data_IF_587659201274
#
_entry.id   IF_587659201274
#
_cell.length_a   1.000
_cell.length_b   1.000
_cell.length_c   1.000
_cell.angle_alpha   90.00
_cell.angle_beta   90.00
_cell.angle_gamma   90.00
#
_symmetry.space_group_name_H-M   'P 1'
#
loop_
_entity.id
_entity.type
_entity.pdbx_description
1 polymer ?
#
# COMPACT_ATOMS: atom_id res chain seq x y z
N UNK A 1 -43.33 6.50 19.56
CA UNK A 1 -41.99 7.39 19.95
C UNK A 1 -42.13 8.00 19.08
N UNK A 2 -41.06 9.32 18.97
CA UNK A 2 -40.70 9.99 17.94
C UNK A 2 -39.43 9.37 16.75
N UNK A 3 -39.93 9.41 15.50
CA UNK A 3 -39.40 8.80 14.63
C UNK A 3 -38.98 10.12 13.60
N UNK A 4 -37.96 10.69 14.44
CA UNK A 4 -37.10 11.37 13.43
C UNK A 4 -35.86 11.36 13.14
N UNK A 5 -36.48 10.62 11.84
CA UNK A 5 -34.81 10.20 11.12
C UNK A 5 -34.46 11.57 10.87
N UNK A 6 -33.35 12.05 11.68
CA UNK A 6 -32.26 13.30 11.59
C UNK A 6 -31.72 13.12 9.93
N UNK A 7 -32.45 14.29 9.41
CA UNK A 7 -32.06 14.35 7.55
C UNK A 7 -30.15 14.15 7.37
N UNK A 8 -29.65 12.81 7.31
CA UNK A 8 -28.25 13.03 7.12
C UNK A 8 -27.59 14.00 6.90
N UNK A 9 -28.31 14.39 5.52
CA UNK A 9 -27.94 15.73 5.00
C UNK A 9 -27.35 17.08 5.79
N UNK A 10 -27.83 17.01 6.92
CA UNK A 10 -28.00 18.17 8.04
C UNK A 10 -26.91 17.60 8.65
N UNK A 11 -25.87 16.74 8.94
CA UNK A 11 -24.72 16.10 9.85
C UNK A 11 -23.57 17.19 8.90
N UNK A 12 -22.58 17.73 9.60
CA UNK A 12 -21.76 17.95 9.54
C UNK A 12 -20.53 17.24 9.15
N UNK A 13 -19.09 17.82 8.45
CA UNK A 13 -17.83 17.72 7.47
C UNK A 13 -16.56 17.23 8.78
N UNK A 14 -16.45 16.14 8.99
CA UNK A 14 -15.06 15.99 9.87
C UNK A 14 -13.92 17.11 9.48
N UNK A 15 -13.39 16.25 7.84
CA UNK A 15 -12.10 17.24 7.21
C UNK A 15 -12.70 17.25 5.92
N UNK A 16 -13.30 18.51 5.18
CA UNK A 16 -13.21 19.02 4.16
C UNK A 16 -12.19 19.58 3.30
N UNK A 17 -11.54 18.82 2.46
CA UNK A 17 -10.15 19.45 1.34
C UNK A 17 -10.66 19.19 0.12
N UNK A 18 -10.28 20.91 -0.60
CA UNK A 18 -10.93 21.12 -1.54
C UNK A 18 -9.05 21.36 -2.33
N UNK A 19 -8.84 20.64 -3.43
CA UNK A 19 -7.49 20.94 -3.73
C UNK A 19 -6.18 20.74 -2.99
N UNK A 20 -6.40 20.05 -2.10
CA UNK A 20 -5.08 19.92 -0.87
C UNK A 20 -4.52 18.46 -0.70
N UNK A 21 -2.97 18.24 -0.74
CA UNK A 21 -2.71 17.13 -0.61
C UNK A 21 -2.45 17.23 1.87
N UNK A 22 -2.71 16.26 1.98
CA UNK A 22 -3.17 15.90 3.92
C UNK A 22 -2.84 14.72 4.23
N UNK A 23 -2.82 14.46 5.18
CA UNK A 23 -2.75 13.28 5.95
C UNK A 23 -3.10 13.27 6.98
N UNK A 24 -4.17 12.36 7.21
CA UNK A 24 -5.74 12.00 8.70
C UNK A 24 -4.74 10.63 9.07
N UNK A 25 -3.29 10.67 9.92
CA UNK A 25 -2.98 9.36 10.53
C UNK A 25 -3.60 9.82 12.13
N UNK A 26 -3.51 8.30 12.77
CA UNK A 26 -3.00 8.15 14.33
C UNK A 26 -1.71 8.23 14.80
N UNK A 27 -1.73 9.02 15.81
CA UNK A 27 0.06 8.70 16.59
C UNK A 27 -0.06 8.16 16.83
N UNK A 28 1.32 7.64 16.53
CA UNK A 28 1.91 5.98 17.23
C UNK A 28 2.41 6.29 18.13
N UNK A 29 3.10 6.82 19.39
CA UNK A 29 4.02 7.62 20.00
C UNK A 29 3.65 7.03 21.72
N UNK A 30 2.53 6.63 21.85
CA UNK A 30 2.29 5.97 23.24
C UNK A 30 0.57 6.57 23.79
N UNK A 31 -0.27 5.42 23.63
CA UNK A 31 -1.70 5.53 23.50
C UNK A 31 -2.02 5.89 22.49
N UNK A 32 -3.14 4.87 21.89
CA UNK A 32 -3.50 4.72 20.99
C UNK A 32 -4.77 6.02 21.08
N UNK A 33 -4.77 7.21 20.43
CA UNK A 33 -5.83 7.98 19.87
C UNK A 33 -5.64 7.44 18.56
N UNK A 34 -7.00 6.72 18.09
CA UNK A 34 -7.21 7.08 17.31
C UNK A 34 -8.20 8.05 16.77
N UNK A 35 -7.48 8.82 15.57
CA UNK A 35 -8.88 9.72 15.54
C UNK A 35 -9.92 9.21 15.11
N UNK A 36 -11.09 9.66 15.87
CA UNK A 36 -12.77 9.37 15.47
C UNK A 36 -13.40 10.49 15.04
N UNK A 37 -13.63 9.85 13.92
CA UNK A 37 -14.92 10.82 13.09
C UNK A 37 -16.13 10.13 13.36
N UNK A 38 -17.00 10.64 13.63
CA UNK A 38 -18.79 10.50 14.35
C UNK A 38 -19.66 10.88 14.01
N UNK A 39 -20.75 10.10 13.97
CA UNK A 39 -22.22 10.61 13.66
C UNK A 39 -22.45 11.81 12.48
N UNK A 40 -21.42 11.69 11.48
CA UNK A 40 -21.38 13.06 10.48
C UNK A 40 -21.83 12.46 9.29
N UNK A 41 -22.14 13.19 7.95
CA UNK A 41 -22.28 13.28 7.08
C UNK A 41 -21.42 12.57 5.64
N UNK A 42 -19.77 13.71 6.78
CA UNK A 42 -19.14 12.82 5.60
C UNK A 42 -17.58 12.73 7.11
N UNK A 43 -17.04 11.52 7.55
CA UNK A 43 -16.02 11.77 8.05
C UNK A 43 -14.74 12.99 7.32
N UNK A 44 -14.47 12.19 6.37
CA UNK A 44 -13.62 12.90 5.35
C UNK A 44 -14.30 13.02 3.88
N UNK A 45 -14.70 14.61 3.71
CA UNK A 45 -14.82 14.45 2.23
C UNK A 45 -12.91 15.22 1.56
N UNK A 46 -12.98 14.71 0.39
CA UNK A 46 -11.94 15.19 -0.27
C UNK A 46 -12.18 15.24 -1.84
N UNK A 47 -11.58 16.35 -2.26
CA UNK A 47 -11.50 16.12 -3.80
C UNK A 47 -10.90 17.30 -4.16
N UNK A 48 -9.90 16.85 -5.94
CA UNK A 48 -9.10 17.88 -6.07
C UNK A 48 -9.58 18.05 -7.76
N UNK A 49 -9.58 18.67 -8.59
CA UNK A 49 -9.20 19.38 -9.78
C UNK A 49 -7.67 18.75 -10.52
N UNK A 50 -6.67 18.53 -9.50
CA UNK A 50 -5.73 18.59 -9.81
C UNK A 50 -5.26 16.72 -9.19
N UNK A 51 -5.30 15.88 -10.32
CA UNK A 51 -4.99 14.70 -9.72
C UNK A 51 -3.80 14.07 -9.03
N UNK A 52 -2.65 14.85 -8.94
CA UNK A 52 -1.55 14.53 -8.33
C UNK A 52 -1.52 14.91 -6.68
N UNK A 53 -2.52 16.02 -6.77
CA UNK A 53 -2.80 16.02 -5.23
C UNK A 53 -3.68 14.72 -4.43
N UNK A 54 -3.30 14.51 -3.74
CA UNK A 54 -3.22 13.01 -2.81
C UNK A 54 -3.37 12.91 -1.23
N UNK A 55 -4.20 11.78 -0.60
CA UNK A 55 -4.10 11.75 0.81
C UNK A 55 -3.92 10.60 0.80
N UNK A 56 -3.78 10.57 2.48
CA UNK A 56 -3.62 9.03 3.05
C UNK A 56 -4.28 9.23 4.25
N UNK A 57 -4.75 8.50 4.47
CA UNK A 57 -5.65 7.90 6.16
C UNK A 57 -5.06 6.91 6.47
N UNK A 58 -4.85 6.60 7.39
CA UNK A 58 -3.78 5.83 8.22
C UNK A 58 -4.90 5.57 9.52
N UNK A 59 -5.22 4.42 10.05
CA UNK A 59 -5.26 4.26 11.63
C UNK A 59 -6.28 4.96 12.46
N UNK A 60 -7.59 5.49 11.06
CA UNK A 60 -8.39 6.23 11.74
C UNK A 60 -9.83 5.61 11.58
N UNK A 61 -10.80 5.87 12.68
CA UNK A 61 -12.01 5.29 13.48
C UNK A 61 -12.94 6.08 12.74
N UNK A 62 -14.11 5.15 11.60
CA UNK A 62 -15.20 6.43 11.34
C UNK A 62 -16.54 5.49 11.64
N UNK A 63 -17.07 6.17 12.81
CA UNK A 63 -18.22 5.43 13.53
C UNK A 63 -19.45 6.48 13.04
N UNK A 64 -20.83 5.34 12.67
CA UNK A 64 -21.82 5.75 12.11
C UNK A 64 -21.86 7.41 11.16
N UNK A 65 -21.43 7.39 10.55
CA UNK A 65 -21.50 8.39 9.36
C UNK A 65 -21.98 7.71 8.65
N UNK A 66 -23.07 9.08 7.68
CA UNK A 66 -23.41 7.66 6.53
C UNK A 66 -22.11 8.23 5.34
N UNK A 67 -21.08 8.93 5.24
CA UNK A 67 -20.01 8.44 4.12
C UNK A 67 -18.70 8.60 5.60
N UNK A 68 -18.14 7.22 5.35
CA UNK A 68 -16.81 7.24 6.34
C UNK A 68 -15.60 8.31 5.58
N UNK A 69 -15.29 7.95 4.13
CA UNK A 69 -14.24 8.63 3.79
C UNK A 69 -15.12 8.84 1.87
N UNK A 70 -15.07 10.32 1.32
CA UNK A 70 -15.73 10.47 -0.24
C UNK A 70 -14.43 10.87 -0.71
N UNK A 71 -13.61 10.60 -1.49
CA UNK A 71 -12.89 10.90 -2.53
C UNK A 71 -12.16 11.22 -4.02
N UNK A 72 -12.45 12.52 -4.54
CA UNK A 72 -13.09 12.75 -5.82
C UNK A 72 -11.96 13.47 -6.52
N UNK A 73 -11.16 12.47 -7.83
CA UNK A 73 -10.38 13.23 -8.42
C UNK A 73 -9.34 12.88 -8.06
N UNK A 74 -8.56 12.39 -7.09
CA UNK A 74 -7.41 12.39 -6.35
C UNK A 74 -6.66 10.83 -6.42
N UNK A 75 -5.30 10.86 -7.02
CA UNK A 75 -4.54 9.69 -7.39
C UNK A 75 -3.47 9.17 -6.34
N UNK A 76 -3.37 8.26 -6.39
CA UNK A 76 -2.20 7.63 -5.67
C UNK A 76 -2.48 7.48 -3.64
N UNK A 77 -3.69 7.87 -3.79
CA UNK A 77 -4.43 8.08 -2.15
C UNK A 77 -4.20 6.51 -1.47
N UNK A 78 -3.94 6.56 -0.10
CA UNK A 78 -3.17 5.76 0.51
C UNK A 78 -4.76 5.84 1.47
N UNK A 79 -5.33 5.00 1.99
CA UNK A 79 -6.58 4.82 2.66
C UNK A 79 -6.20 3.25 3.45
N UNK A 80 -5.64 3.17 4.22
CA UNK A 80 -4.76 1.90 5.53
C UNK A 80 -5.26 2.12 6.74
N UNK A 81 -5.68 0.20 6.82
CA UNK A 81 -5.36 0.50 8.47
C UNK A 81 -6.59 1.29 9.11
N UNK A 82 -7.56 1.77 8.21
CA UNK A 82 -8.83 2.16 9.15
C UNK A 82 -9.71 1.70 9.69
N UNK A 83 -10.86 1.65 10.77
CA UNK A 83 -11.46 1.33 10.84
C UNK A 83 -13.13 1.72 10.45
N UNK A 84 -14.26 1.12 9.94
CA UNK A 84 -15.47 2.11 9.61
C UNK A 84 -16.70 1.28 10.01
N UNK A 85 -17.18 1.93 10.95
CA UNK A 85 -18.54 1.26 10.75
C UNK A 85 -19.84 2.18 10.34
N UNK A 86 -19.89 1.85 9.25
CA UNK A 86 -20.94 2.34 8.14
C UNK A 86 -22.07 2.19 8.88
N UNK A 87 -22.00 4.43 8.75
CA UNK A 87 -24.29 4.55 9.05
C UNK A 87 -25.15 4.96 7.87
N UNK A 88 -26.29 4.41 8.52
CA UNK A 88 -27.51 4.62 7.12
C UNK A 88 -27.26 6.07 7.07
N UNK A 89 -27.66 6.29 5.86
CA UNK A 89 -28.07 7.49 5.15
C UNK A 89 -29.65 7.44 4.39
N UNK A 90 -30.13 8.69 4.93
CA UNK A 90 -32.04 8.93 4.32
C UNK A 90 -32.30 7.92 3.60
N UNK A 91 -32.22 7.13 2.40
CA UNK A 91 -32.90 6.34 0.96
C UNK A 91 -31.68 5.66 0.84
N UNK A 92 -31.73 4.43 1.28
CA UNK A 92 -30.87 3.72 0.30
C UNK A 92 -30.57 3.46 -0.86
N UNK A 93 -31.80 3.57 -1.83
CA UNK A 93 -31.62 3.58 -3.35
C UNK A 93 -31.08 4.65 -3.93
N UNK A 94 -31.03 6.26 -3.33
CA UNK A 94 -30.30 7.36 -4.11
C UNK A 94 -29.61 8.48 -3.30
N UNK A 95 -29.60 7.93 -1.59
CA UNK A 95 -27.72 7.89 -0.98
C UNK A 95 -27.46 7.27 -0.02
N UNK A 96 -27.48 5.83 -0.44
CA UNK A 96 -26.45 5.30 0.43
C UNK A 96 -25.89 5.21 1.81
N UNK A 97 -25.57 4.32 2.64
CA UNK A 97 -24.31 4.32 3.64
C UNK A 97 -23.03 3.83 3.01
N UNK A 98 -22.45 4.94 3.33
CA UNK A 98 -20.72 4.35 2.33
C UNK A 98 -19.88 4.39 3.45
N UNK A 99 -18.66 3.49 3.48
CA UNK A 99 -18.10 3.99 4.21
C UNK A 99 -16.39 4.15 3.58
N UNK A 100 -16.06 3.84 2.52
CA UNK A 100 -15.01 4.58 1.21
C UNK A 100 -15.77 4.68 0.18
N UNK A 101 -16.11 5.91 -0.53
CA UNK A 101 -16.58 6.16 -1.98
C UNK A 101 -14.98 6.65 -2.95
N UNK A 102 -14.48 6.29 -3.89
CA UNK A 102 -13.56 6.50 -4.65
C UNK A 102 -14.25 6.50 -5.69
N UNK A 103 -14.39 8.05 -6.50
CA UNK A 103 -14.89 8.76 -7.68
C UNK A 103 -13.54 9.49 -8.53
N UNK A 104 -13.15 9.04 -9.56
CA UNK A 104 -12.45 9.49 -10.50
C UNK A 104 -10.98 9.24 -10.17
N UNK A 105 -10.83 8.36 -9.09
CA UNK A 105 -9.43 8.09 -8.67
C UNK A 105 -9.06 6.95 -9.38
N UNK A 106 -7.36 7.16 -9.27
CA UNK A 106 -6.45 5.68 -9.83
C UNK A 106 -5.28 5.58 -8.95
N UNK A 107 -4.43 4.70 -9.70
CA UNK A 107 -3.00 4.20 -8.59
C UNK A 107 -3.77 4.55 -7.28
N UNK A 108 -4.68 4.32 -6.80
CA UNK A 108 -4.27 4.04 -4.67
C UNK A 108 -4.18 2.75 -4.02
N UNK A 109 -3.97 2.74 -3.52
CA UNK A 109 -4.38 1.31 -1.85
C UNK A 109 -5.11 1.71 -1.04
N UNK A 110 -5.93 0.32 -1.06
CA UNK A 110 -6.81 0.25 -0.10
C UNK A 110 -6.72 -0.77 0.54
N UNK A 111 -6.10 -0.67 1.65
CA UNK A 111 -5.42 -2.09 2.49
C UNK A 111 -5.71 -2.35 4.07
N UNK A 112 -5.87 -3.41 4.60
CA UNK A 112 -6.63 -3.81 5.71
C UNK A 112 -6.82 -3.03 6.83
N UNK A 113 -8.05 -2.23 5.91
CA UNK A 113 -8.96 -2.01 6.45
C UNK A 113 -9.95 -2.48 7.13
N UNK A 114 -10.91 -2.74 8.13
CA UNK A 114 -12.19 -3.23 8.37
C UNK A 114 -13.53 -2.45 8.35
N UNK A 115 -14.41 -2.95 7.55
CA UNK A 115 -15.62 -1.98 7.20
C UNK A 115 -16.48 -3.06 7.73
N UNK A 116 -17.49 -2.51 8.50
CA UNK A 116 -18.76 -3.46 9.24
C UNK A 116 -19.92 -2.01 9.24
N UNK A 117 -21.30 -2.67 9.52
CA UNK A 117 -22.21 -1.54 9.70
C UNK A 117 -23.28 -2.35 11.06
N UNK A 118 -22.96 -1.58 12.20
CA UNK A 118 -23.82 -2.07 13.54
C UNK A 118 -25.04 -0.88 12.78
N UNK A 119 -25.22 0.16 12.06
CA UNK A 119 -25.85 1.39 12.25
C UNK A 119 -26.83 1.82 10.53
N UNK A 120 -26.78 0.26 10.26
CA UNK A 120 -27.73 0.21 8.70
C UNK A 120 -26.99 0.94 7.29
N UNK A 121 -25.84 0.42 7.59
CA UNK A 121 -24.60 1.05 6.31
C UNK A 121 -24.78 0.21 5.28
N UNK A 122 -24.93 0.71 4.26
CA UNK A 122 -24.88 -0.29 2.94
C UNK A 122 -23.87 -0.95 2.17
N UNK A 123 -23.05 0.15 1.81
CA UNK A 123 -21.70 -0.37 1.21
C UNK A 123 -20.62 -0.19 1.60
N UNK A 124 -19.64 -1.42 2.10
CA UNK A 124 -17.99 -0.90 2.64
C UNK A 124 -17.30 -0.28 1.58
N UNK A 125 -16.95 -0.68 0.24
CA UNK A 125 -16.32 0.61 -0.67
C UNK A 125 -16.99 0.15 -2.03
N UNK A 126 -17.45 1.70 -2.62
CA UNK A 126 -18.06 1.82 -3.82
C UNK A 126 -16.88 2.76 -4.45
N UNK A 127 -16.67 2.36 -5.50
CA UNK A 127 -15.61 2.58 -6.74
C UNK A 127 -16.08 2.78 -7.82
N UNK A 128 -15.95 4.50 -8.57
CA UNK A 128 -16.49 5.08 -9.98
C UNK A 128 -15.09 5.26 -10.52
N UNK A 129 -15.40 4.80 -12.08
CA UNK A 129 -14.84 5.22 -12.94
C UNK A 129 -13.15 5.14 -12.36
N UNK A 130 -12.39 4.28 -12.20
CA UNK A 130 -11.22 3.99 -11.62
C UNK A 130 -9.99 4.29 -12.54
N UNK A 131 -9.80 4.72 -13.66
CA UNK A 131 -9.01 4.48 -15.07
C UNK A 131 -8.61 3.73 -15.07
N UNK A 132 -7.25 3.21 -15.67
CA UNK A 132 -6.44 2.56 -16.49
C UNK A 132 -5.43 2.28 -15.61
N UNK A 133 -5.15 2.67 -14.61
CA UNK A 133 -3.69 2.05 -13.54
C UNK A 133 -4.53 1.17 -12.81
N UNK A 134 -3.54 0.39 -12.11
CA UNK A 134 -3.78 -1.10 -11.50
C UNK A 134 -3.89 -0.40 -9.82
N UNK A 135 -5.40 -0.38 -9.77
CA UNK A 135 -6.06 0.03 -8.15
C UNK A 135 -5.94 -1.29 -7.17
N UNK A 136 -5.75 -1.15 -5.82
CA UNK A 136 -5.94 -2.14 -5.29
C UNK A 136 -6.53 -1.77 -4.40
N UNK A 137 -8.10 -3.05 -3.81
CA UNK A 137 -8.57 -3.26 -3.02
C UNK A 137 -8.28 -4.69 -2.27
N UNK A 138 -6.94 -4.44 -1.16
CA UNK A 138 -6.21 -5.45 -0.95
C UNK A 138 -6.26 -5.89 0.96
N UNK A 139 -6.59 -7.21 1.11
CA UNK A 139 -6.64 -7.41 2.32
C UNK A 139 -7.61 -6.61 3.38
N UNK A 140 -8.48 -6.23 3.30
CA UNK A 140 -10.01 -5.29 3.53
C UNK A 140 -10.52 -6.21 4.26
N UNK A 141 -11.10 -6.17 5.29
CA UNK A 141 -12.30 -7.30 5.83
C UNK A 141 -13.66 -6.55 5.83
N UNK A 142 -14.50 -7.24 5.31
CA UNK A 142 -15.99 -6.79 5.17
C UNK A 142 -17.33 -7.43 5.91
N UNK A 143 -17.94 -7.31 6.89
CA UNK A 143 -18.94 -7.52 7.91
C UNK A 143 -20.21 -7.18 7.92
N UNK A 144 -21.13 -7.80 7.88
CA UNK A 144 -22.67 -7.17 8.10
C UNK A 144 -22.99 -5.81 7.45
N UNK A 145 -22.91 -5.97 6.44
CA UNK A 145 -22.40 -4.85 4.83
C UNK A 145 -23.68 -5.72 3.70
N UNK A 146 -24.85 -4.91 3.01
CA UNK A 146 -25.53 -5.11 2.37
C UNK A 146 -24.71 -5.69 0.48
N UNK A 147 -23.90 -4.73 0.42
CA UNK A 147 -22.91 -4.93 -0.79
C UNK A 147 -21.57 -4.62 -0.40
N UNK A 148 -20.36 -5.76 -0.02
CA UNK A 148 -19.39 -5.64 0.48
C UNK A 148 -18.27 -4.69 0.09
N UNK A 149 -18.61 -4.63 -1.44
CA UNK A 149 -17.37 -3.97 -2.54
C UNK A 149 -18.60 -3.96 -3.86
N UNK A 150 -18.70 -3.11 -4.32
CA UNK A 150 -19.45 -2.27 -5.78
C UNK A 150 -18.17 -1.44 -6.32
N UNK A 151 -18.20 -1.77 -7.60
CA UNK A 151 -17.17 -0.95 -8.74
C UNK A 151 -17.98 -1.09 -9.73
N UNK A 152 -18.26 0.46 -10.63
CA UNK A 152 -19.00 1.00 -11.81
C UNK A 152 -18.22 1.85 -12.79
N UNK A 153 -18.38 1.90 -14.00
CA UNK A 153 -17.81 2.87 -14.44
C UNK A 153 -16.71 2.76 -14.90
N UNK A 154 -16.06 1.71 -14.61
CA UNK A 154 -14.39 1.10 -14.84
C UNK A 154 -14.39 0.97 -16.25
N UNK A 155 -13.46 2.21 -16.81
CA UNK A 155 -12.84 2.27 -18.07
C UNK A 155 -11.43 1.59 -18.42
N UNK A 156 -11.38 0.88 -19.70
CA UNK A 156 -10.05 0.50 -20.30
C UNK A 156 -9.29 1.30 -21.09
N UNK A 157 -7.64 1.54 -21.05
CA UNK A 157 -6.46 1.22 -22.21
C UNK A 157 -7.28 1.40 -23.71
N UNK A 158 -7.94 1.88 -24.69
CA UNK A 158 -8.22 1.32 -26.03
C UNK A 158 -7.83 0.13 -26.42
N UNK A 159 -6.39 -0.19 -26.06
CA UNK A 159 -5.95 -1.33 -26.47
C UNK A 159 -5.92 -2.58 -26.46
N UNK A 160 -7.39 -2.84 -25.12
CA UNK A 160 -7.13 -4.43 -24.58
C UNK A 160 -8.67 -4.50 -24.99
N UNK A 161 -9.09 -5.27 -26.08
CA UNK A 161 -10.25 -5.81 -26.18
C UNK A 161 -10.02 -7.41 -25.51
N UNK A 162 -10.76 -7.44 -24.73
CA UNK A 162 -11.32 -9.15 -24.62
C UNK A 162 -11.56 -9.88 -25.71
N UNK A 163 -11.06 -10.64 -26.29
CA UNK A 163 -11.23 -11.88 -27.03
C UNK A 163 -12.01 -13.11 -26.72
N UNK A 164 -13.37 -13.54 -26.61
CA UNK A 164 -14.02 -14.66 -26.23
C UNK A 164 -13.88 -16.06 -27.41
N UNK A 165 -13.09 -17.05 -26.98
CA UNK A 165 -13.24 -17.82 -25.60
C UNK A 165 -11.55 -17.14 -24.80
N UNK A 166 -11.20 -16.65 -24.10
CA UNK A 166 -10.46 -15.75 -22.96
C UNK A 166 -9.07 -16.57 -23.40
N UNK A 167 -8.01 -16.37 -24.33
CA UNK A 167 -7.28 -16.46 -23.39
C UNK A 167 -6.85 -15.06 -22.86
N UNK A 168 -6.18 -15.50 -21.86
CA UNK A 168 -5.57 -14.44 -20.61
C UNK A 168 -4.87 -13.45 -21.31
N UNK A 169 -6.25 -11.86 -21.35
CA UNK A 169 -5.04 -11.01 -21.66
C UNK A 169 -4.77 -9.87 -20.30
N UNK A 170 -3.76 -9.47 -19.63
CA UNK A 170 -3.16 -9.28 -18.46
C UNK A 170 -3.32 -7.84 -18.92
N UNK A 171 -4.75 -7.41 -18.10
CA UNK A 171 -5.25 -5.62 -17.83
C UNK A 171 -4.96 -5.35 -16.99
N UNK A 172 -4.79 -4.02 -16.84
CA UNK A 172 -4.60 -2.64 -15.55
C UNK A 172 -5.79 -2.57 -15.77
N UNK A 173 -5.74 -2.48 -13.83
CA UNK A 173 -7.36 -1.50 -13.82
C UNK A 173 -7.16 -2.24 -12.30
N UNK A 174 -8.81 -2.19 -11.74
CA UNK A 174 -8.91 -2.48 -10.34
C UNK A 174 -8.65 -3.90 -10.07
N UNK A 175 -8.13 -4.12 -9.05
CA UNK A 175 -7.50 -5.78 -8.42
C UNK A 175 -8.07 -5.46 -6.99
N UNK A 176 -9.47 -6.56 -6.91
CA UNK A 176 -9.91 -6.92 -5.63
C UNK A 176 -9.75 -8.07 -5.37
N UNK A 177 -8.12 -8.17 -4.07
CA UNK A 177 -7.36 -9.49 -3.64
C UNK A 177 -7.24 -9.76 -2.36
N UNK A 178 -7.60 -10.46 -1.85
CA UNK A 178 -7.17 -11.01 -0.86
C UNK A 178 -8.20 -11.07 0.53
N UNK A 179 -9.15 -9.93 0.09
CA UNK A 179 -10.09 -9.48 0.95
C UNK A 179 -10.80 -10.47 1.81
N UNK A 180 -11.51 -10.43 2.56
CA UNK A 180 -12.41 -11.20 3.52
C UNK A 180 -13.78 -10.77 3.61
N UNK A 181 -14.94 -11.73 2.95
CA UNK A 181 -15.93 -11.25 3.49
C UNK A 181 -16.60 -12.39 4.34
N UNK A 182 -17.67 -11.38 5.51
CA UNK A 182 -18.13 -12.59 6.47
C UNK A 182 -19.27 -11.89 6.61
N UNK A 183 -20.97 -12.76 6.82
CA UNK A 183 -21.81 -11.69 6.87
C UNK A 183 -22.78 -11.01 5.79
N UNK A 184 -22.18 -11.06 4.58
CA UNK A 184 -22.50 -10.05 3.33
C UNK A 184 -23.91 -10.54 3.09
N UNK A 185 -25.05 -9.71 3.33
CA UNK A 185 -26.79 -9.34 3.01
C UNK A 185 -27.18 -9.52 1.53
N UNK A 186 -26.26 -9.17 0.58
CA UNK A 186 -26.03 -9.59 -0.29
C UNK A 186 -25.26 -9.91 -1.44
N UNK A 187 -24.15 -9.45 -1.25
CA UNK A 187 -23.03 -9.05 -2.32
C UNK A 187 -22.06 -8.95 -1.53
N UNK A 188 -21.02 -9.97 -2.12
CA UNK A 188 -19.54 -10.01 -1.45
C UNK A 188 -18.11 -8.88 -2.52
N UNK A 189 -18.18 -9.33 -3.89
CA UNK A 189 -17.92 -8.31 -4.96
C UNK A 189 -19.48 -7.77 -6.36
N UNK A 190 -19.65 -6.54 -6.07
CA UNK A 190 -20.74 -6.20 -7.43
C UNK A 190 -19.57 -5.27 -8.20
N UNK A 191 -20.05 -6.22 -9.85
CA UNK A 191 -19.09 -5.41 -10.99
C UNK A 191 -20.29 -4.70 -11.76
N UNK A 192 -21.02 -3.50 -11.72
CA UNK A 192 -21.77 -3.16 -12.21
C UNK A 192 -21.92 -2.89 -14.12
N UNK A 193 -20.58 -2.07 -14.26
CA UNK A 193 -20.75 -1.75 -15.40
C UNK A 193 -19.28 -1.75 -15.64
N UNK A 194 -18.72 -1.35 -17.06
CA UNK A 194 -17.59 -1.15 -17.09
C UNK A 194 -16.74 -2.28 -17.74
N UNK A 195 -15.47 -2.68 -17.40
CA UNK A 195 -14.61 -3.55 -17.11
C UNK A 195 -13.31 -3.51 -16.00
N UNK A 196 -13.42 -4.50 -14.93
CA UNK A 196 -12.08 -4.73 -13.97
C UNK A 196 -10.79 -5.18 -14.30
N UNK A 197 -9.98 -4.71 -13.68
CA UNK A 197 -8.76 -5.77 -14.11
C UNK A 197 -8.81 -6.89 -14.42
N UNK A 198 -7.97 -7.66 -15.13
CA UNK A 198 -8.22 -8.61 -16.19
C UNK A 198 -7.02 -9.78 -16.23
N UNK A 199 -6.73 -11.07 -15.54
CA UNK A 199 -7.55 -11.78 -15.14
C UNK A 199 -7.37 -11.10 -13.34
N UNK A 200 -8.49 -10.99 -12.47
CA UNK A 200 -8.21 -10.74 -11.02
C UNK A 200 -7.37 -12.16 -10.61
N UNK A 201 -5.84 -11.33 -10.22
CA UNK A 201 -4.84 -11.92 -9.90
C UNK A 201 -4.04 -13.26 -11.33
N UNK A 202 -3.25 -13.78 -10.87
CA UNK A 202 -2.48 -14.24 -11.54
C UNK A 202 -1.84 -15.77 -10.79
N UNK A 203 -1.97 -16.82 -11.83
CA UNK A 203 -1.76 -18.23 -11.14
C UNK A 203 -0.06 -18.54 -11.51
N UNK A 204 0.86 -17.57 -11.30
CA UNK A 204 2.35 -17.55 -11.78
C UNK A 204 3.52 -17.83 -10.17
N UNK A 205 2.78 -17.05 -9.39
CA UNK A 205 3.31 -17.10 -7.86
C UNK A 205 2.56 -17.06 -6.82
N UNK A 206 2.34 -17.82 -5.57
CA UNK A 206 1.63 -17.90 -4.05
C UNK A 206 1.04 -16.47 -4.18
N UNK A 207 1.47 -14.99 -3.93
CA UNK A 207 1.01 -14.06 -3.56
C UNK A 207 0.27 -13.21 -4.91
N UNK A 208 -0.09 -13.83 -5.97
CA UNK A 208 -0.47 -13.17 -7.47
C UNK A 208 -2.09 -13.21 -7.50
N UNK A 209 -2.39 -14.69 -7.13
CA UNK A 209 -3.73 -15.00 -7.29
C UNK A 209 -4.87 -14.32 -6.80
N UNK A 210 -6.16 -13.89 -7.03
CA UNK A 210 -6.97 -13.11 -6.05
C UNK A 210 -7.18 -13.20 -4.95
N UNK A 211 -7.45 -14.37 -4.51
CA UNK A 211 -7.20 -14.78 -3.36
C UNK A 211 -8.28 -14.28 -2.24
N UNK A 212 -9.53 -13.39 -3.00
CA UNK A 212 -10.19 -13.09 -1.78
C UNK A 212 -11.27 -14.70 -1.09
N UNK A 213 -11.36 -14.52 0.31
CA UNK A 213 -12.06 -15.13 0.99
C UNK A 213 -13.87 -14.30 1.03
N UNK A 214 -14.23 -15.67 0.41
CA UNK A 214 -16.04 -15.41 0.15
C UNK A 214 -16.49 -15.95 1.26
N UNK A 215 -17.82 -15.14 1.94
CA UNK A 215 -19.02 -15.48 2.46
C UNK A 215 -19.62 -16.30 2.13
N UNK A 216 -19.68 -16.59 1.63
CA UNK A 216 -20.01 -18.28 0.72
C UNK A 216 -21.44 -18.55 1.45
N UNK A 217 -23.06 -17.40 1.74
CA UNK A 217 -24.10 -17.16 2.64
C UNK A 217 -25.22 -17.88 1.73
N UNK A 218 -25.49 -19.06 2.66
CA UNK A 218 -26.96 -19.43 1.86
C UNK A 218 -27.57 -19.60 0.72
N UNK A 219 -27.16 -21.06 -0.03
CA UNK A 219 -27.22 -21.27 -1.55
C UNK A 219 -28.62 -21.84 -1.26
N UNK A 220 -29.84 -21.57 -0.12
CA UNK A 220 -30.75 -22.31 -0.13
C UNK A 220 -31.82 -21.32 -0.62
N UNK A 221 -31.98 -19.97 -0.24
CA UNK A 221 -32.34 -18.90 -1.27
C UNK A 221 -32.05 -18.04 -1.88
N UNK A 222 -30.87 -18.43 -2.62
CA UNK A 222 -30.32 -18.08 -3.89
C UNK A 222 -30.15 -16.66 -4.57
N UNK A 223 -30.15 -15.63 -3.52
CA UNK A 223 -29.97 -13.71 -3.41
C UNK A 223 -28.64 -13.37 -2.82
N UNK A 224 -27.52 -14.15 -2.82
CA UNK A 224 -26.07 -14.29 -2.22
C UNK A 224 -25.51 -14.21 -2.98
N UNK A 225 -24.64 -13.27 -3.83
CA UNK A 225 -23.49 -13.73 -5.01
C UNK A 225 -22.03 -13.05 -3.67
N UNK A 226 -21.08 -14.15 -4.80
CA UNK A 226 -19.65 -14.16 -4.43
C UNK A 226 -19.49 -12.55 -5.44
N UNK A 227 -19.64 -12.72 -6.53
CA UNK A 227 -19.45 -12.20 -7.77
C UNK A 227 -20.95 -11.21 -7.95
N UNK A 228 -21.25 -10.65 -8.02
CA UNK A 228 -22.59 -10.42 -9.49
C UNK A 228 -21.84 -9.33 -10.24
N UNK A 229 -22.70 -9.48 -11.36
CA UNK A 229 -22.06 -9.18 -12.73
C UNK A 229 -23.48 -8.54 -13.76
N UNK A 230 -23.60 -7.49 -13.74
CA UNK A 230 -24.56 -7.13 -15.00
C UNK A 230 -23.84 -7.61 -15.81
N UNK A 231 -24.76 -7.93 -17.15
CA UNK A 231 -24.42 -8.54 -18.42
C UNK A 231 -23.69 -7.63 -19.64
N UNK A 232 -23.70 -6.25 -19.12
CA UNK A 232 -22.56 -5.30 -20.12
C UNK A 232 -21.34 -5.12 -19.39
N UNK A 233 -21.06 -6.00 -18.65
CA UNK A 233 -19.60 -6.08 -18.32
C UNK A 233 -18.47 -7.07 -18.55
N UNK A 234 -17.20 -6.02 -19.35
CA UNK A 234 -16.68 -6.94 -19.63
C UNK A 234 -16.42 -8.62 -19.45
N UNK A 235 -16.41 -9.63 -19.65
CA UNK A 235 -15.96 -11.06 -19.26
C UNK A 235 -14.31 -10.75 -18.93
N UNK A 236 -14.12 -11.85 -17.42
CA UNK A 236 -12.98 -11.67 -17.05
C UNK A 236 -12.38 -13.05 -16.22
N UNK A 237 -11.53 -13.25 -16.15
CA UNK A 237 -10.86 -14.41 -15.32
C UNK A 237 -10.65 -14.02 -14.00
N UNK A 238 -10.91 -15.19 -12.67
CA UNK A 238 -10.57 -15.15 -11.36
C UNK A 238 -9.70 -16.18 -11.26
N UNK A 239 -8.54 -15.77 -10.78
CA UNK A 239 -7.54 -16.30 -10.12
C UNK A 239 -6.82 -17.10 -8.80
N UNK A 240 -7.85 -18.12 -8.33
CA UNK A 240 -7.20 -18.57 -6.79
C UNK A 240 -6.85 -20.02 -6.37
N UNK A 241 -5.81 -19.67 -5.39
CA UNK A 241 -5.42 -20.82 -4.55
C UNK A 241 -6.42 -21.67 -3.95
N UNK A 242 -6.98 -22.83 -4.31
CA UNK A 242 -7.68 -23.86 -4.09
C UNK A 242 -7.42 -24.12 -2.28
N UNK A 243 -8.60 -24.19 -1.31
CA UNK A 243 -8.88 -23.99 -0.28
C UNK A 243 -9.23 -25.44 0.02
N UNK A 244 -8.57 -26.36 1.33
CA UNK A 244 -9.22 -27.39 2.12
C UNK A 244 -11.41 -27.02 2.36
N UNK A 245 -11.66 -26.03 2.59
CA UNK A 245 -12.84 -25.79 2.86
C UNK A 245 -13.49 -25.11 1.67
N UNK A 246 -12.73 -24.78 0.26
CA UNK A 246 -13.16 -23.93 -0.69
C UNK A 246 -13.72 -22.32 -0.55
N UNK A 247 -13.08 -21.70 0.31
CA UNK A 247 -13.08 -20.54 0.97
C UNK A 247 -12.62 -19.25 -0.55
N UNK A 248 -12.51 -19.95 -1.17
CA UNK A 248 -11.68 -18.74 -2.12
C UNK A 248 -12.04 -19.21 -3.60
N UNK A 249 -12.78 -19.82 -3.43
CA UNK A 249 -13.61 -20.97 -4.89
C UNK A 249 -14.76 -19.87 -4.98
N UNK A 250 -15.61 -19.85 -6.51
CA UNK A 250 -16.85 -19.18 -6.04
C UNK A 250 -17.67 -20.22 -6.46
N UNK A 251 -18.72 -19.96 -5.57
CA UNK A 251 -20.19 -20.45 -5.41
C UNK A 251 -21.24 -19.88 -6.32
N UNK A 252 -21.32 -18.48 -6.47
CA UNK A 252 -22.86 -17.61 -7.21
C UNK A 252 -22.11 -16.81 -7.70
N UNK A 253 -22.29 -16.87 -9.34
CA UNK A 253 -21.57 -15.78 -9.92
C UNK A 253 -21.72 -16.21 -11.25
N UNK A 254 -21.53 -14.98 -12.31
CA UNK A 254 -21.97 -15.03 -13.94
C UNK A 254 -21.08 -15.72 -14.38
N UNK A 255 -21.34 -17.13 -14.91
CA UNK A 255 -20.35 -17.85 -15.72
C UNK A 255 -20.14 -17.41 -17.16
N UNK A 256 -20.95 -16.75 -17.58
CA UNK A 256 -20.67 -16.06 -18.68
C UNK A 256 -19.54 -14.82 -18.76
N UNK A 257 -19.48 -14.26 -17.81
CA UNK A 257 -18.85 -12.80 -17.42
C UNK A 257 -17.77 -13.37 -16.79
N UNK A 258 -17.84 -14.15 -15.66
CA UNK A 258 -16.63 -14.53 -14.52
C UNK A 258 -16.29 -15.83 -14.57
N UNK A 259 -14.76 -16.04 -15.15
CA UNK A 259 -14.35 -17.29 -15.57
C UNK A 259 -13.63 -17.57 -14.03
N UNK A 260 -13.82 -18.93 -13.56
CA UNK A 260 -12.95 -18.98 -12.33
C UNK A 260 -11.32 -20.13 -13.04
N UNK A 261 -10.49 -19.44 -12.57
CA UNK A 261 -9.16 -20.16 -12.84
C UNK A 261 -8.70 -20.98 -11.58
N UNK A 262 -8.65 -21.71 -11.07
CA UNK A 262 -7.58 -22.71 -9.77
C UNK A 262 -6.16 -22.58 -10.24
N UNK A 263 -5.71 -22.02 -9.71
CA UNK A 263 -4.30 -22.43 -9.50
C UNK A 263 -3.58 -23.72 -8.84
N UNK A 264 -4.25 -24.82 -9.55
CA UNK A 264 -3.82 -25.86 -8.87
C UNK A 264 -2.99 -26.73 -9.09
N UNK A 265 -1.55 -25.53 -9.45
CA UNK A 265 -0.28 -26.10 -9.39
C UNK A 265 0.60 -25.81 -7.52
N UNK A 266 -0.78 -25.11 -7.40
CA UNK A 266 0.37 -24.25 -5.80
C UNK A 266 -0.28 -25.84 -4.91
N UNK A 267 0.43 -25.41 -3.87
CA UNK A 267 -0.01 -25.77 -2.06
C UNK A 267 -1.74 -25.19 -2.06
N UNK A 268 -2.05 -26.28 -1.09
CA UNK A 268 -3.72 -25.58 -0.74
C UNK A 268 -3.69 -24.28 -0.30
N UNK A 269 -4.37 -23.55 -0.12
CA UNK A 269 -4.29 -21.98 0.10
C UNK A 269 -3.84 -21.77 1.45
N UNK A 270 -2.87 -20.72 1.85
CA UNK A 270 -2.31 -20.68 3.24
C UNK A 270 -2.73 -19.12 3.04
N UNK A 271 -3.35 -18.24 4.03
CA UNK A 271 -3.29 -16.74 4.05
C UNK A 271 -2.27 -16.32 4.30
N UNK A 272 -1.30 -16.72 5.25
CA UNK A 272 0.00 -16.16 5.25
C UNK A 272 0.89 -16.02 4.49
N UNK A 273 0.82 -17.03 3.64
CA UNK A 273 1.54 -17.16 2.41
C UNK A 273 1.37 -16.48 1.00
N UNK A 274 0.32 -16.62 0.65
CA UNK A 274 -0.96 -16.63 -0.07
C UNK A 274 -1.54 -15.14 -0.40
N UNK A 275 -1.95 -14.58 0.69
CA UNK A 275 -2.41 -13.07 1.38
C UNK A 275 -1.78 -12.38 2.12
N UNK A 276 0.08 -12.15 2.34
CA UNK A 276 1.18 -11.10 3.07
C UNK A 276 0.42 -9.93 2.54
N UNK A 277 0.32 -9.47 3.84
CA UNK A 277 0.56 -7.86 4.21
C UNK A 277 1.61 -7.22 3.11
N UNK A 278 0.85 -6.26 2.32
CA UNK A 278 2.05 -5.47 1.42
C UNK A 278 2.31 -3.95 2.01
N UNK A 279 1.87 -3.53 3.48
CA UNK A 279 2.01 -2.12 4.66
C UNK A 279 3.38 -3.38 5.23
N UNK A 280 4.60 -2.36 4.83
CA UNK A 280 5.84 -2.75 5.03
C UNK A 280 5.97 -2.36 6.39
N UNK A 281 5.44 -3.69 7.52
CA UNK A 281 5.33 -3.44 8.84
C UNK A 281 5.70 -2.42 9.51
N UNK A 282 4.29 -1.28 9.05
CA UNK A 282 4.34 -0.36 9.99
C UNK A 282 3.10 -0.38 10.96
N UNK A 283 2.49 -1.19 11.32
CA UNK A 283 2.22 -1.92 12.74
C UNK A 283 3.28 -1.25 13.56
N UNK A 284 2.90 -0.74 14.89
CA UNK A 284 3.94 -0.51 15.80
C UNK A 284 4.34 -2.08 16.71
N UNK A 285 4.90 -2.45 15.95
CA UNK A 285 5.47 -3.33 16.36
C UNK A 285 6.80 -4.17 15.87
N UNK A 286 7.92 -3.27 15.36
CA UNK A 286 9.30 -4.07 15.71
C UNK A 286 9.75 -5.14 14.72
N UNK A 287 9.65 -4.96 13.90
CA UNK A 287 10.28 -6.30 12.32
C UNK A 287 10.84 -5.57 11.21
N UNK A 288 10.23 -4.26 10.61
CA UNK A 288 10.73 -2.93 9.21
C UNK A 288 11.48 -2.17 9.87
N UNK A 289 11.48 -1.92 10.82
CA UNK A 289 12.75 -1.06 11.73
C UNK A 289 13.86 -2.02 11.79
N UNK A 290 13.51 -2.75 12.73
CA UNK A 290 14.26 -3.85 13.08
C UNK A 290 15.35 -4.68 11.61
N UNK A 291 14.75 -4.56 10.68
CA UNK A 291 15.34 -4.90 9.59
C UNK A 291 16.32 -3.89 8.93
N UNK A 292 15.61 -2.52 8.93
CA UNK A 292 16.50 -1.54 8.25
C UNK A 292 17.22 -1.17 9.30
N UNK A 293 17.43 -1.13 10.81
CA UNK A 293 18.55 -1.35 11.69
C UNK A 293 19.63 -1.81 11.34
N UNK A 294 19.13 -3.05 11.14
CA UNK A 294 20.14 -4.06 11.01
C UNK A 294 20.74 -3.79 9.47
N UNK A 295 20.27 -3.53 9.18
CA UNK A 295 21.00 -2.78 7.61
C UNK A 295 21.81 -1.50 7.59
N UNK A 296 20.99 -0.62 8.31
CA UNK A 296 21.94 0.83 8.85
C UNK A 296 23.27 0.27 9.72
N UNK A 297 23.13 -0.85 10.88
CA UNK A 297 24.29 -1.11 11.40
C UNK A 297 25.07 -2.14 10.96
N UNK A 298 24.46 -2.62 9.34
CA UNK A 298 25.56 -3.41 9.01
C UNK A 298 26.77 -1.97 8.23
N UNK A 299 25.63 -1.25 7.54
CA UNK A 299 26.14 -0.33 6.47
C UNK A 299 27.42 0.66 7.42
N UNK A 300 26.98 0.89 8.51
CA UNK A 300 27.78 1.70 9.60
C UNK A 300 29.21 1.12 9.77
N UNK A 301 29.13 -0.23 10.55
CA UNK A 301 30.68 -1.44 10.54
C UNK A 301 31.18 -1.30 9.12
N UNK A 302 30.43 -2.07 7.79
CA UNK A 302 31.30 -1.59 6.50
C UNK A 302 32.07 0.04 6.75
N UNK A 303 31.17 0.97 6.67
CA UNK A 303 31.18 2.32 6.96
C UNK A 303 33.12 3.01 7.55
N UNK A 304 32.76 2.24 8.68
CA UNK A 304 33.90 2.51 9.91
C UNK A 304 35.01 1.37 9.58
N UNK A 305 35.14 0.44 8.92
CA UNK A 305 35.95 -0.30 8.34
C UNK A 305 36.84 -0.15 7.20
N UNK A 306 35.69 0.46 6.43
CA UNK A 306 36.34 1.66 5.14
C UNK A 306 36.97 2.17 5.83
N UNK A 307 36.24 3.24 6.62
CA UNK A 307 37.19 4.62 7.04
C UNK A 307 38.38 4.44 7.96
N UNK A 308 38.56 3.38 8.49
CA UNK A 308 40.15 2.86 9.18
C UNK A 308 41.06 2.31 8.10
N UNK A 309 40.69 2.05 7.14
CA UNK A 309 41.81 2.04 5.78
C UNK A 309 42.04 3.11 5.26
N UNK A 310 41.41 3.77 5.78
CA UNK A 310 41.86 5.67 4.90
C UNK A 310 42.94 6.25 6.33
N UNK A 311 44.04 6.34 6.25
CA UNK A 311 44.99 6.98 6.93
C UNK A 311 44.90 6.44 8.50
N UNK A 312 44.15 4.76 8.13
CA UNK A 312 43.98 4.04 9.63
C UNK A 312 43.45 4.40 10.99
N UNK A 313 42.33 5.80 10.49
CA UNK A 313 41.72 6.42 11.09
C UNK A 313 42.68 7.35 12.08
N UNK A 314 43.66 7.61 11.18
CA UNK A 314 44.91 8.85 12.77
C UNK A 314 45.00 9.93 11.48
N UNK A 315 44.36 10.60 10.69
CA UNK A 315 44.38 11.78 9.92
C UNK A 315 45.03 12.57 10.50
N UNK A 316 44.56 13.33 11.67
CA UNK A 316 45.36 13.77 12.73
C UNK A 316 46.89 13.80 13.01
N UNK A 317 46.80 12.99 13.57
CA UNK A 317 48.16 12.56 14.23
C UNK A 317 49.35 12.45 12.84
N UNK A 318 48.50 12.42 11.89
CA UNK A 318 49.31 12.18 10.74
C UNK A 318 49.84 13.58 9.88
N UNK A 319 48.72 14.59 10.39
CA UNK A 319 49.29 16.19 9.53
C UNK A 319 50.11 16.94 10.89
N UNK A 320 50.10 15.90 12.30
CA UNK A 320 50.60 16.62 12.96
C UNK A 320 51.77 16.18 13.26
N UNK A 321 52.12 15.30 12.33
CA UNK A 321 53.85 14.75 11.81
C UNK A 321 54.51 15.47 10.71
N UNK A 322 53.55 15.57 9.45
CA UNK A 322 53.50 16.52 8.48
C UNK A 322 54.23 17.75 9.08
N UNK A 323 53.25 17.83 9.93
CA UNK A 323 53.42 19.87 10.35
C UNK A 323 54.68 19.89 11.48
N UNK A 324 55.44 18.96 11.72
CA UNK A 324 56.70 18.75 12.50
C UNK A 324 58.26 18.52 11.79
N UNK A 325 59.09 18.81 12.59
CA UNK A 325 60.54 18.71 12.16
C UNK A 325 60.67 17.50 11.51
N UNK A 326 59.83 16.35 11.41
CA UNK A 326 60.23 14.78 10.97
C UNK A 326 61.08 14.88 9.96
N UNK A 327 62.42 13.99 9.89
CA UNK A 327 62.71 14.09 8.72
C UNK A 327 62.30 13.12 7.43
N UNK A 328 62.06 13.37 6.20
CA UNK A 328 61.15 12.94 5.42
C UNK A 328 61.55 10.72 5.25
N UNK A 329 62.73 10.24 5.54
CA UNK A 329 62.42 9.16 5.36
C UNK A 329 61.29 8.43 6.21
N UNK A 330 61.53 9.41 7.72
CA UNK A 330 60.57 8.92 8.96
C UNK A 330 59.15 9.36 8.66
N UNK A 331 59.09 10.38 8.11
CA UNK A 331 57.41 10.97 7.55
C UNK A 331 57.37 9.84 6.99
N UNK A 332 57.51 9.40 5.64
CA UNK A 332 56.88 8.24 4.85
C UNK A 332 56.79 6.62 5.27
N UNK A 333 57.60 6.39 6.31
CA UNK A 333 57.48 5.19 6.88
C UNK A 333 56.30 5.82 7.80
N UNK A 334 56.06 6.78 8.16
CA UNK A 334 54.59 7.34 9.23
C UNK A 334 52.94 7.17 8.46
N UNK A 335 53.21 7.71 7.17
CA UNK A 335 52.15 8.02 6.10
C UNK A 335 51.81 6.58 5.89
N UNK A 336 52.85 5.37 5.19
CA UNK A 336 52.69 4.38 5.06
C UNK A 336 52.05 3.29 5.75
N UNK A 337 52.48 3.35 7.37
CA UNK A 337 52.15 2.46 8.25
C UNK A 337 51.09 2.59 8.84
N UNK A 338 50.21 3.21 8.63
CA UNK A 338 49.06 3.63 9.07
C UNK A 338 47.78 3.22 8.18
N UNK A 339 48.15 2.51 6.83
CA UNK A 339 46.77 2.41 6.45
C UNK A 339 46.55 1.47 4.50
N UNK A 340 46.38 1.11 4.07
CA UNK A 340 46.01 1.15 2.52
C UNK A 340 46.11 2.25 1.95
N UNK A 341 45.10 3.27 2.36
CA UNK A 341 45.26 4.13 1.78
C UNK A 341 45.66 5.76 2.28
N UNK A 342 46.11 6.79 1.71
CA UNK A 342 46.27 7.70 2.88
C UNK A 342 44.80 8.43 1.97
N UNK A 343 44.53 9.58 2.89
CA UNK A 343 43.21 10.53 2.86
C UNK A 343 44.15 11.36 1.79
N UNK A 344 43.05 12.46 0.80
CA UNK A 344 43.38 13.54 0.11
C UNK A 344 44.00 14.49 0.95
N UNK A 345 43.15 14.97 2.28
CA UNK A 345 43.79 15.89 3.12
C UNK A 345 45.35 15.69 3.82
N UNK A 346 45.99 14.26 3.74
CA UNK A 346 46.91 13.57 4.00
C UNK A 346 47.88 14.40 3.27
N UNK A 347 47.61 13.49 1.53
CA UNK A 347 48.59 13.59 0.33
C UNK A 347 48.96 15.27 -0.02
N UNK A 348 47.41 16.08 0.01
CA UNK A 348 47.70 17.19 -0.40
C UNK A 348 48.88 18.61 1.00
N UNK A 349 48.78 17.87 2.18
CA UNK A 349 49.40 18.63 3.59
C UNK A 349 50.79 17.88 3.01
N UNK A 350 51.29 16.71 2.83
CA UNK A 350 52.29 16.17 2.23
C UNK A 350 53.30 16.80 1.02
N UNK A 351 52.77 17.00 0.15
CA UNK A 351 52.60 17.79 -0.68
C UNK A 351 52.91 19.61 -0.70
N UNK A 352 52.14 19.93 -0.05
CA UNK A 352 52.09 21.44 0.49
C UNK A 352 53.29 21.58 1.57
N UNK A 353 53.98 20.54 2.03
CA UNK A 353 55.22 20.71 3.61
C UNK A 353 55.95 21.83 3.31
N UNK A 354 55.98 22.62 4.61
CA UNK A 354 56.65 23.88 4.12
C UNK A 354 58.11 23.97 4.13
N UNK A 355 58.65 22.48 4.49
CA UNK A 355 60.06 22.09 3.99
C UNK A 355 59.50 20.80 2.70
N UNK A 356 60.02 20.87 1.76
CA UNK A 356 59.73 20.36 0.61
C UNK A 356 60.18 18.53 0.90
N UNK A 357 59.42 17.57 0.44
CA UNK A 357 59.96 16.36 0.49
C UNK A 357 60.73 15.97 -1.02
N UNK A 358 62.10 15.34 -0.46
CA UNK A 358 62.88 15.07 -1.43
C UNK A 358 62.10 14.59 -3.05
N UNK A 359 61.78 14.80 -4.37
CA UNK A 359 61.12 14.27 -4.76
C UNK A 359 60.41 12.78 -5.12
N UNK A 360 62.11 11.50 -4.73
CA UNK A 360 62.09 10.07 -4.55
C UNK A 360 61.26 9.78 -3.82
N UNK A 361 61.16 10.18 -2.30
CA UNK A 361 60.68 9.82 -1.00
C UNK A 361 58.86 10.37 -1.47
N UNK A 362 58.52 11.48 -1.93
CA UNK A 362 57.66 11.74 -2.36
C UNK A 362 56.96 11.03 -3.48
N UNK A 363 57.27 10.62 -4.06
CA UNK A 363 56.97 9.41 -5.39
C UNK A 363 56.80 8.56 -4.58
N UNK A 364 57.23 7.86 -3.02
CA UNK A 364 57.05 6.10 -2.89
C UNK A 364 55.84 6.51 -2.29
N UNK A 365 55.45 7.72 -1.66
CA UNK A 365 54.25 8.28 -1.28
C UNK A 365 53.21 8.20 -2.12
N UNK A 366 53.21 9.08 -3.33
CA UNK A 366 51.52 9.06 -3.88
C UNK A 366 51.43 8.25 -4.85
N UNK A 367 53.08 7.03 -5.15
CA UNK A 367 52.12 5.39 -6.03
C UNK A 367 51.22 4.99 -5.72
N UNK A 368 51.86 4.38 -4.16
CA UNK A 368 51.02 3.43 -3.66
C UNK A 368 49.73 3.56 -2.72
N UNK A 369 49.38 4.92 -3.15
CA UNK A 369 48.30 5.61 -2.69
C UNK A 369 47.23 5.90 -4.02
#
# INVERSE_FOLDING_TARGET
ENTSVTDATKKGYGILASDATFSASASSTSVPTQNTFENLYYGIYAFSSNPLRTFTSQGNEFINNSRGISCKGMNYSKIISNVFDVGSCNNIQSDPGIGLYLENCTAYKVEDNHFTSTHGGTYGTAIYNNGFNTNYIYKNYYSNLNISTISANSTLNSVSRAISPPPVINLSGLQVKCNHYTNSGMVDLAVTTGQIGSPQGLCNVRTSPANNIFSHIDIENNNLWDIFTNPTVTPFGYCYTPASSDITGLWNYNSSIVTPIPCSSFAPFDETTDCPSTLGTGSGTGTGTAALIAKINAYNTQINTLSLQIDGGNTQNILNKINSNLAGGKLKNAILANGSYSSDTVLIATIKKSNPLPPGILKEIIVPN
#
